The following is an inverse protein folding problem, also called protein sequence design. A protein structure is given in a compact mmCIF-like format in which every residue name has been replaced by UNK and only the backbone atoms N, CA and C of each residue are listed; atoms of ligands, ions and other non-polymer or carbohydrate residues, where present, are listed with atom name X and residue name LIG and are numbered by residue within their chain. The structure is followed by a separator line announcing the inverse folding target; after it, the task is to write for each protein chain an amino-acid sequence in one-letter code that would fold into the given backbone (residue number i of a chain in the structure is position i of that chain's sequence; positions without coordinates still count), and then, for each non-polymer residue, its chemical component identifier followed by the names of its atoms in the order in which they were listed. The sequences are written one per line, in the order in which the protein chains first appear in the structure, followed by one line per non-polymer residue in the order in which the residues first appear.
data_IF_681312067566
#
_entry.id   IF_681312067566
#
_cell.length_a   1.000
_cell.length_b   1.000
_cell.length_c   1.000
_cell.angle_alpha   90.00
_cell.angle_beta   90.00
_cell.angle_gamma   90.00
#
_symmetry.space_group_name_H-M   'P 1'
#
loop_
_entity.id
_entity.type
_entity.pdbx_description
1 polymer ?
#
# COMPACT_ATOMS: atom_id res chain seq x y z
N UNK A 1 -4.20 -17.84 15.32
CA UNK A 1 -3.15 -16.49 16.00
C UNK A 1 -2.77 -16.62 14.85
N UNK A 2 -2.47 -14.93 13.87
CA UNK A 2 -1.83 -15.35 12.74
C UNK A 2 -2.57 -13.71 12.29
N UNK A 3 -2.60 -12.71 12.53
CA UNK A 3 -2.59 -11.15 11.88
C UNK A 3 -1.14 -11.03 11.38
N UNK A 4 -1.38 -10.11 10.35
CA UNK A 4 -0.05 -9.43 9.58
C UNK A 4 0.83 -8.88 10.45
N UNK A 5 2.03 -9.11 9.99
CA UNK A 5 3.02 -8.06 10.48
C UNK A 5 3.14 -6.79 10.19
N UNK A 6 2.71 -5.73 11.33
CA UNK A 6 3.44 -4.41 10.94
C UNK A 6 4.53 -4.73 10.54
N UNK A 7 5.16 -4.24 9.61
CA UNK A 7 6.43 -3.54 8.73
C UNK A 7 6.99 -2.52 8.76
N UNK A 8 8.27 -2.53 8.48
CA UNK A 8 8.82 -0.68 9.18
C UNK A 8 8.01 -0.03 10.05
N UNK A 9 9.32 1.31 9.98
CA UNK A 9 8.39 2.64 10.81
C UNK A 9 9.32 3.37 10.03
N UNK A 10 8.65 4.48 9.98
CA UNK A 10 8.98 5.64 9.17
C UNK A 10 8.33 7.04 10.72
N UNK A 11 9.88 7.61 10.83
CA UNK A 11 9.81 8.74 11.83
C UNK A 11 10.69 9.88 11.40
N UNK A 12 10.52 9.82 10.61
CA UNK A 12 10.41 11.30 9.27
C UNK A 12 9.55 11.64 7.95
N UNK A 13 9.80 12.92 7.24
CA UNK A 13 8.51 12.75 6.39
C UNK A 13 8.67 11.55 5.64
N UNK A 14 9.68 11.25 4.86
CA UNK A 14 10.42 10.58 3.92
C UNK A 14 11.56 9.59 4.07
N UNK A 15 11.70 8.64 3.85
CA UNK A 15 13.20 7.76 3.49
C UNK A 15 13.06 7.68 2.20
N UNK A 16 14.28 7.17 1.71
CA UNK A 16 14.82 6.08 0.23
C UNK A 16 15.73 5.64 0.66
N UNK A 17 15.43 4.52 -0.26
CA UNK A 17 16.84 3.62 0.50
C UNK A 17 17.28 2.91 -1.76
N UNK A 18 18.42 2.60 -1.67
CA UNK A 18 18.89 2.14 -2.65
C UNK A 18 19.53 0.60 -2.56
N UNK A 19 18.78 -0.46 -2.60
CA UNK A 19 19.21 -2.26 -2.10
C UNK A 19 19.55 -2.89 -3.12
N UNK A 20 20.41 -3.89 -3.20
CA UNK A 20 21.14 -4.54 -4.15
C UNK A 20 21.31 -5.97 -2.77
N UNK A 21 20.70 -6.68 -3.04
CA UNK A 21 20.87 -7.85 -1.75
C UNK A 21 20.46 -9.48 -2.51
N UNK A 22 20.81 -10.20 -2.28
CA UNK A 22 20.22 -11.79 -2.13
C UNK A 22 19.58 -11.94 -1.14
N UNK A 23 18.17 -11.69 -1.67
CA UNK A 23 16.64 -12.46 -0.85
C UNK A 23 16.48 -13.93 -0.51
N UNK A 24 17.32 -14.75 0.04
CA UNK A 24 16.64 -15.87 0.31
C UNK A 24 15.54 -16.14 1.32
N UNK A 25 14.91 -15.79 2.10
CA UNK A 25 13.79 -15.99 2.18
C UNK A 25 12.34 -15.04 1.74
N UNK A 26 11.37 -15.91 1.57
CA UNK A 26 10.36 -15.22 0.91
C UNK A 26 9.91 -13.89 2.41
N UNK A 27 9.26 -13.06 1.39
CA UNK A 27 8.52 -12.08 2.26
C UNK A 27 6.85 -12.37 2.70
N UNK A 28 6.66 -13.14 3.81
CA UNK A 28 5.63 -12.88 3.86
C UNK A 28 4.35 -11.43 3.67
N UNK A 29 3.06 -11.81 3.81
CA UNK A 29 2.37 -10.91 3.66
C UNK A 29 2.40 -9.70 4.81
N UNK A 30 2.30 -8.92 4.32
CA UNK A 30 2.51 -7.43 5.55
C UNK A 30 1.96 -6.55 5.06
N UNK A 31 1.74 -5.32 5.98
CA UNK A 31 1.16 -4.01 5.58
C UNK A 31 2.42 -3.08 6.15
N UNK A 32 2.12 -1.81 5.89
CA UNK A 32 2.81 -0.19 6.51
C UNK A 32 2.10 0.87 6.68
N UNK A 33 2.39 1.79 7.82
CA UNK A 33 1.12 2.45 8.06
C UNK A 33 1.69 3.82 6.93
N UNK A 34 2.77 3.68 6.14
CA UNK A 34 3.28 4.47 5.20
C UNK A 34 3.05 4.55 4.28
N UNK A 35 3.46 5.55 2.94
CA UNK A 35 3.16 5.11 1.46
C UNK A 35 4.27 4.49 1.32
N UNK A 36 4.55 3.53 0.27
CA UNK A 36 5.78 3.18 -0.47
C UNK A 36 5.50 3.40 -2.02
N UNK A 37 6.94 3.89 -2.24
CA UNK A 37 6.85 3.37 -4.08
C UNK A 37 8.40 2.96 -4.04
N UNK A 38 8.52 1.73 -4.83
CA UNK A 38 9.10 0.73 -5.53
C UNK A 38 9.50 0.66 -6.49
N UNK A 39 10.90 1.39 -6.78
CA UNK A 39 11.09 1.37 -8.52
C UNK A 39 12.39 0.38 -8.85
N UNK A 40 11.81 -0.48 -9.46
CA UNK A 40 12.53 -2.02 -9.60
C UNK A 40 13.64 -1.67 -10.75
N UNK A 41 14.93 -2.09 -9.97
CA UNK A 41 16.35 -1.83 -11.21
C UNK A 41 15.99 -3.65 -11.94
N UNK A 42 16.67 -4.17 -11.20
CA UNK A 42 17.29 -5.59 -11.98
C UNK A 42 16.90 -6.73 -10.58
N UNK A 43 16.52 -7.85 -11.43
CA UNK A 43 16.55 -9.51 -10.70
C UNK A 43 14.78 -9.99 -11.37
N UNK A 44 14.73 -11.24 -10.56
CA UNK A 44 13.35 -11.86 -11.18
C UNK A 44 12.71 -11.55 -10.18
N UNK A 45 11.54 -11.16 -10.01
CA UNK A 45 10.57 -10.52 -8.76
C UNK A 45 9.34 -10.58 -9.27
N UNK A 46 8.75 -11.19 -8.88
CA UNK A 46 6.85 -10.92 -8.20
C UNK A 46 6.33 -9.97 -7.28
N UNK A 47 5.61 -8.98 -7.66
CA UNK A 47 5.08 -8.53 -6.65
C UNK A 47 3.70 -8.65 -6.38
N UNK A 48 3.30 -8.55 -5.27
CA UNK A 48 1.44 -9.51 -4.86
C UNK A 48 1.03 -7.64 -3.99
N UNK A 49 0.12 -7.11 -4.41
CA UNK A 49 -0.43 -6.35 -3.77
C UNK A 49 -2.21 -6.35 -3.93
N UNK A 50 -2.70 -6.57 -2.62
CA UNK A 50 -4.71 -6.57 -2.56
C UNK A 50 -5.30 -7.67 -3.74
N UNK A 51 -4.23 -9.13 -3.62
CA UNK A 51 -4.67 -9.71 -4.24
C UNK A 51 -4.13 -10.15 -5.58
N UNK A 52 -3.61 -8.84 -6.60
CA UNK A 52 -2.61 -8.80 -7.64
C UNK A 52 -1.35 -9.10 -8.00
N UNK A 53 -1.08 -9.97 -8.78
CA UNK A 53 -0.02 -10.40 -9.18
C UNK A 53 1.10 -9.33 -10.22
N UNK A 54 2.02 -8.84 -9.86
CA UNK A 54 2.76 -8.20 -11.12
C UNK A 54 4.59 -8.72 -11.40
N UNK A 55 4.77 -9.48 -12.24
CA UNK A 55 5.77 -9.89 -12.68
C UNK A 55 6.56 -8.50 -13.41
N UNK A 56 7.69 -8.38 -12.75
CA UNK A 56 8.24 -6.30 -12.90
C UNK A 56 9.65 -6.81 -14.25
N UNK A 57 9.58 -5.74 -14.55
CA UNK A 57 10.10 -5.54 -15.43
C UNK A 57 11.02 -4.24 -15.44
N UNK A 58 12.23 -4.29 -15.03
CA UNK A 58 13.11 -3.10 -15.30
C UNK A 58 12.40 -1.55 -15.35
N UNK A 59 12.68 -0.67 -14.70
CA UNK A 59 12.07 0.52 -14.34
C UNK A 59 10.29 0.70 -13.87
N UNK A 60 9.78 -0.87 -13.62
CA UNK A 60 8.36 -0.64 -13.47
C UNK A 60 8.67 0.30 -12.03
N UNK A 61 7.56 0.94 -11.76
CA UNK A 61 7.23 1.35 -10.19
C UNK A 61 5.92 0.73 -9.90
N UNK A 62 6.40 0.31 -8.57
CA UNK A 62 5.37 -0.02 -7.65
C UNK A 62 4.69 0.75 -6.34
N UNK A 63 3.54 1.10 -6.38
CA UNK A 63 2.87 2.17 -5.74
C UNK A 63 1.90 1.10 -4.30
N UNK A 64 2.56 1.07 -3.38
CA UNK A 64 1.76 0.64 -2.39
C UNK A 64 1.34 1.44 -1.48
N UNK A 65 0.22 1.46 -1.48
CA UNK A 65 -0.54 2.54 0.17
C UNK A 65 -0.41 2.09 1.32
N UNK A 66 -0.32 3.02 1.68
CA UNK A 66 -0.57 2.49 3.78
C UNK A 66 -1.38 1.78 3.77
N UNK A 67 -1.55 0.78 4.57
CA UNK A 67 -2.37 -0.46 4.96
C UNK A 67 -2.77 -1.57 4.01
N UNK A 68 -2.09 -0.83 2.48
CA UNK A 68 -2.21 -2.22 1.18
C UNK A 68 -1.78 -3.55 1.86
N UNK A 69 -2.13 -4.71 1.81
CA UNK A 69 -1.49 -5.62 1.44
C UNK A 69 -0.70 -5.93 0.71
N UNK A 70 0.33 -6.57 1.21
CA UNK A 70 1.96 -7.00 -0.21
C UNK A 70 2.43 -8.26 0.48
N UNK A 71 3.23 -8.44 -0.37
CA UNK A 71 4.36 -9.01 -0.16
C UNK A 71 5.24 -9.41 -1.39
N UNK A 72 6.56 -9.60 -1.38
CA UNK A 72 7.05 -9.79 -2.84
C UNK A 72 7.99 -11.11 -2.91
N UNK A 73 7.79 -11.36 -3.94
CA UNK A 73 8.80 -12.98 -3.97
C UNK A 73 9.88 -12.88 -5.30
N UNK A 74 10.69 -13.62 -4.42
CA UNK A 74 12.56 -13.07 -5.93
C UNK A 74 12.94 -14.22 -5.82
N UNK A 75 13.32 -14.08 -7.03
CA UNK A 75 14.13 -15.89 -7.31
C UNK A 75 15.56 -15.35 -6.34
N UNK A 76 15.80 -16.27 -5.80
CA UNK A 76 17.01 -16.47 -4.50
C UNK A 76 18.31 -16.54 -5.28
N UNK A 77 18.18 -17.14 -6.66
CA UNK A 77 19.33 -17.23 -7.29
C UNK A 77 20.03 -15.75 -8.32
N UNK A 78 19.59 -14.99 -8.11
CA UNK A 78 19.34 -13.60 -8.92
C UNK A 78 19.49 -12.59 -7.56
N UNK A 79 20.53 -11.52 -7.80
CA UNK A 79 20.45 -10.31 -6.74
C UNK A 79 19.18 -9.70 -7.30
N UNK A 80 18.30 -8.56 -5.89
CA UNK A 80 17.56 -7.72 -6.21
C UNK A 80 17.67 -6.61 -6.28
N UNK A 81 17.92 -5.31 -7.12
CA UNK A 81 18.33 -4.01 -7.17
C UNK A 81 16.85 -3.47 -6.99
N UNK A 82 17.00 -2.12 -6.17
CA UNK A 82 15.90 -1.78 -6.50
C UNK A 82 15.72 0.01 -5.71
N UNK A 83 15.12 0.50 -5.98
CA UNK A 83 14.87 2.12 -5.09
C UNK A 83 13.58 1.89 -4.67
N UNK A 84 13.87 2.33 -2.89
CA UNK A 84 12.40 1.94 -2.20
C UNK A 84 12.45 3.84 -1.48
N UNK A 85 11.10 4.19 -1.54
CA UNK A 85 10.75 5.27 -1.07
C UNK A 85 9.72 5.37 -0.19
N UNK A 86 9.59 5.45 1.23
CA UNK A 86 9.02 5.39 2.22
C UNK A 86 8.41 6.82 2.14
N UNK A 87 7.00 7.19 2.49
CA UNK A 87 6.20 8.78 2.64
C UNK A 87 5.54 8.78 4.06
N UNK A 88 5.86 9.23 4.77
CA UNK A 88 4.74 9.84 5.40
C UNK A 88 3.41 10.54 5.46
N UNK A 89 2.00 9.60 5.61
CA UNK A 89 0.82 10.26 5.26
C UNK A 89 0.52 11.95 5.58
N UNK A 90 1.30 12.00 6.88
CA UNK A 90 1.32 13.99 7.10
C UNK A 90 1.97 14.10 6.26
N UNK A 91 3.12 14.08 5.88
CA UNK A 91 4.01 14.77 5.31
C UNK A 91 3.30 14.71 3.53
N UNK A 92 2.89 13.97 2.94
CA UNK A 92 2.26 14.00 1.79
C UNK A 92 0.63 14.53 1.74
N UNK A 93 -0.19 14.19 2.73
CA UNK A 93 -1.42 15.46 2.78
C UNK A 93 -0.90 16.83 3.00
N UNK A 94 0.25 17.15 3.69
CA UNK A 94 0.41 18.30 3.50
C UNK A 94 0.63 18.98 2.45
N UNK A 95 0.95 18.23 1.20
CA UNK A 95 1.35 18.87 -0.51
C UNK A 95 -0.56 18.80 -1.16
N UNK A 96 -1.26 18.47 0.11
CA UNK A 96 -2.67 18.50 -0.73
C UNK A 96 -3.49 20.20 -0.92
N UNK A 97 -3.70 20.21 -2.17
CA UNK A 97 -4.26 21.96 -2.38
C UNK A 97 -6.10 21.81 -3.40
N UNK A 98 -6.36 22.49 -3.79
CA UNK A 98 -7.52 22.45 -4.58
C UNK A 98 -7.09 22.59 -5.94
N UNK A 99 -4.98 22.76 -6.07
CA UNK A 99 -4.73 23.13 -7.49
C UNK A 99 -3.40 21.98 -7.83
N UNK A 100 -3.01 21.31 -6.85
CA UNK A 100 -2.05 20.37 -7.02
C UNK A 100 -2.46 18.94 -5.39
N UNK A 101 -2.20 17.63 -5.77
CA UNK A 101 -1.96 16.90 -4.81
C UNK A 101 -1.19 15.59 -5.32
N UNK A 102 0.27 15.27 -4.78
CA UNK A 102 1.05 15.02 -4.59
C UNK A 102 0.73 13.40 -4.47
N UNK A 103 -0.20 12.51 -3.89
CA UNK A 103 -0.60 11.47 -3.39
C UNK A 103 -1.52 11.49 -5.04
N UNK A 104 -1.53 11.66 -5.84
CA UNK A 104 -2.64 11.56 -7.02
C UNK A 104 -2.22 10.58 -7.73
N UNK A 105 -0.68 9.70 -7.65
CA UNK A 105 -0.38 8.81 -8.68
C UNK A 105 -0.74 7.43 -7.49
N UNK A 106 -1.07 7.35 -6.34
CA UNK A 106 -1.52 6.15 -5.26
C UNK A 106 -3.22 6.31 -5.87
N UNK A 107 -4.16 7.68 -5.51
CA UNK A 107 -5.66 7.57 -5.94
C UNK A 107 -5.74 7.26 -7.44
N UNK A 108 -4.69 7.34 -8.37
CA UNK A 108 -4.66 7.14 -9.94
C UNK A 108 -4.73 5.17 -9.73
N UNK A 109 -3.43 4.83 -9.24
CA UNK A 109 -3.19 3.28 -9.15
C UNK A 109 -4.73 2.65 -8.69
N UNK A 110 -5.30 3.41 -7.33
CA UNK A 110 -6.41 2.73 -6.99
C UNK A 110 -8.06 2.86 -7.96
N UNK A 111 -7.85 4.25 -8.62
CA UNK A 111 -9.04 3.76 -9.74
C UNK A 111 -8.49 3.09 -11.03
N UNK A 112 -7.85 3.23 -11.38
CA UNK A 112 -7.21 1.98 -12.81
C UNK A 112 -6.51 0.58 -11.88
N UNK A 113 -7.28 0.17 -10.65
CA UNK A 113 -6.89 -0.98 -10.20
C UNK A 113 -5.81 -1.99 -10.28
N UNK A 114 -4.75 -0.95 -10.32
CA UNK A 114 -3.44 -1.45 -10.54
C UNK A 114 -2.59 -0.74 -9.78
N UNK A 115 -1.57 -1.67 -9.28
CA UNK A 115 -0.09 -1.17 -8.57
C UNK A 115 1.20 -0.50 -9.17
N UNK A 116 0.98 -1.00 -10.44
CA UNK A 116 2.08 -1.00 -10.82
C UNK A 116 1.95 -0.22 -12.36
N UNK A 117 3.08 1.20 -12.52
CA UNK A 117 3.22 1.58 -13.35
C UNK A 117 4.39 1.37 -14.49
N UNK A 118 3.74 1.14 -15.72
CA UNK A 118 4.97 0.93 -16.66
C UNK A 118 5.21 2.06 -17.65
N UNK A 119 6.69 2.31 -17.23
CA UNK A 119 6.90 4.09 -18.77
C UNK A 119 7.54 3.47 -19.45
N UNK A 120 7.04 2.99 -20.73
CA UNK A 120 8.09 2.96 -22.03
C UNK A 120 8.78 4.14 -22.18
N UNK A 121 10.51 4.02 -22.26
CA UNK A 121 11.62 4.53 -22.61
C UNK A 121 11.39 5.65 -21.16
N UNK A 122 11.55 5.34 -20.35
CA UNK A 122 11.53 5.80 -19.00
C UNK A 122 13.62 7.02 -18.75
N UNK A 123 14.17 6.07 -19.54
CA UNK A 123 15.56 6.29 -19.62
C UNK A 123 15.47 7.97 -20.13
N UNK A 124 14.27 7.93 -20.80
CA UNK A 124 14.40 9.49 -21.78
C UNK A 124 13.71 10.45 -21.15
N UNK A 125 12.66 10.01 -20.04
CA UNK A 125 11.97 10.54 -19.16
C UNK A 125 13.46 11.77 -18.41
N UNK A 126 12.02 13.00 -17.94
CA UNK A 126 12.58 13.22 -16.64
C UNK A 126 12.29 13.08 -15.52
N UNK A 127 11.84 12.02 -15.39
CA UNK A 127 11.58 11.33 -14.30
C UNK A 127 12.84 10.06 -13.73
N UNK A 128 13.20 9.89 -14.85
CA UNK A 128 14.16 9.23 -14.68
C UNK A 128 15.58 10.11 -14.25
N UNK A 129 15.82 10.96 -14.71
CA UNK A 129 16.64 12.01 -14.81
C UNK A 129 16.67 12.59 -13.06
N UNK A 130 15.81 13.17 -12.59
CA UNK A 130 15.43 13.40 -11.42
C UNK A 130 15.38 12.31 -10.41
N UNK A 131 15.15 10.72 -10.68
CA UNK A 131 15.73 9.90 -10.12
C UNK A 131 17.25 9.77 -9.48
N UNK A 132 17.62 9.88 -10.56
CA UNK A 132 19.28 9.60 -10.51
C UNK A 132 19.70 10.33 -9.92
N UNK A 133 18.85 12.01 -9.83
CA UNK A 133 19.85 12.94 -8.79
C UNK A 133 19.35 12.62 -7.61
N UNK A 134 18.14 12.16 -7.26
CA UNK A 134 17.64 12.15 -5.79
C UNK A 134 18.58 10.85 -5.43
N UNK A 135 18.59 10.25 -5.94
CA UNK A 135 19.92 8.82 -5.55
C UNK A 135 20.92 9.00 -5.48
N UNK A 136 21.37 10.05 -6.17
CA UNK A 136 23.03 10.36 -5.76
C UNK A 136 23.33 11.51 -4.69
N UNK A 137 22.09 11.91 -4.21
CA UNK A 137 21.98 13.13 -3.65
C UNK A 137 21.75 12.05 -1.78
N UNK A 138 22.25 10.34 -1.61
CA UNK A 138 22.45 10.11 -0.65
C UNK A 138 23.84 10.32 -0.06
N UNK A 139 24.70 10.71 -1.36
CA UNK A 139 25.70 10.15 -0.92
C UNK A 139 26.59 11.80 -0.44
N UNK A 140 25.46 12.81 -0.88
CA UNK A 140 25.89 14.10 -1.23
C UNK A 140 26.20 14.60 0.95
N UNK A 141 26.81 15.11 1.03
CA UNK A 141 27.41 15.34 2.51
C UNK A 141 27.12 17.43 2.57
N UNK A 142 27.28 18.23 1.08
CA UNK A 142 27.50 18.86 0.90
C UNK A 142 26.50 20.18 1.76
N UNK A 143 26.84 21.74 1.73
CA UNK A 143 25.85 22.47 2.37
C UNK A 143 23.81 22.20 2.03
N UNK A 144 23.09 22.52 3.24
CA UNK A 144 21.70 22.02 2.84
C UNK A 144 21.57 20.96 2.42
N UNK A 145 22.00 19.31 2.53
CA UNK A 145 21.86 18.57 1.97
C UNK A 145 20.41 17.82 2.60
N UNK A 146 19.94 18.21 2.94
CA UNK A 146 18.24 17.23 3.56
C UNK A 146 17.53 18.71 3.08
N UNK A 147 17.81 19.85 3.01
CA UNK A 147 16.76 20.65 2.11
C UNK A 147 16.88 20.06 1.08
N UNK A 148 18.19 20.16 0.08
CA UNK A 148 18.51 19.39 -1.21
C UNK A 148 17.25 18.19 -1.67
N UNK A 149 17.58 17.18 -0.81
CA UNK A 149 17.39 15.86 -0.50
C UNK A 149 14.97 16.11 -0.92
N UNK A 150 14.98 16.92 -0.07
CA UNK A 150 13.56 17.49 -0.07
C UNK A 150 12.75 18.08 -1.26
N UNK A 151 13.75 19.23 -2.06
CA UNK A 151 13.59 19.59 -3.13
C UNK A 151 13.02 18.30 -4.11
N UNK A 152 14.59 17.54 -4.18
CA UNK A 152 14.61 15.96 -5.21
C UNK A 152 13.76 15.42 -5.84
N UNK A 153 13.23 15.10 -4.09
CA UNK A 153 11.69 14.38 -3.82
C UNK A 153 10.50 14.87 -4.06
N UNK A 154 10.51 15.94 -3.86
CA UNK A 154 9.09 16.98 -4.44
C UNK A 154 9.19 17.39 -5.98
N UNK A 155 10.38 17.65 -6.59
CA UNK A 155 10.48 17.29 -8.30
C UNK A 155 10.27 15.86 -8.48
N UNK A 156 10.73 14.86 -7.75
CA UNK A 156 10.29 13.40 -8.07
C UNK A 156 8.70 13.00 -8.31
N UNK A 157 8.26 13.63 -7.20
CA UNK A 157 6.53 13.49 -6.89
C UNK A 157 5.88 14.10 -8.20
N UNK A 158 6.13 15.28 -8.40
CA UNK A 158 5.87 16.17 -9.18
C UNK A 158 5.87 15.18 -10.48
N UNK A 159 7.37 15.07 -11.11
CA UNK A 159 6.98 14.30 -12.23
C UNK A 159 6.08 12.94 -11.90
N UNK A 160 6.26 12.33 -11.59
CA UNK A 160 5.90 10.96 -11.20
C UNK A 160 4.28 11.37 -11.89
N UNK A 161 3.50 12.26 -10.68
CA UNK A 161 2.41 12.19 -10.89
C UNK A 161 1.99 13.00 -12.33
N UNK A 162 2.94 13.81 -13.39
CA UNK A 162 2.87 14.36 -14.57
C UNK A 162 2.55 12.84 -15.43
N UNK A 163 3.88 11.89 -14.70
CA UNK A 163 3.84 10.74 -16.15
C UNK A 163 2.39 10.06 -16.06
N UNK A 164 1.76 9.98 -14.55
CA UNK A 164 0.41 9.42 -14.30
C UNK A 164 -0.50 10.13 -14.90
N UNK A 165 -0.76 11.32 -15.14
CA UNK A 165 -1.76 11.60 -15.43
C UNK A 165 -1.87 12.16 -17.21
N UNK A 166 -0.83 11.88 -17.69
CA UNK A 166 -0.39 12.02 -18.92
C UNK A 166 -1.13 10.63 -20.00
N UNK A 167 -1.29 9.51 -19.27
CA UNK A 167 -1.59 8.35 -19.77
C UNK A 167 -0.78 7.77 -20.83
N UNK A 168 0.68 8.34 -20.47
CA UNK A 168 1.65 7.82 -21.40
C UNK A 168 2.66 6.13 -20.67
N UNK A 169 1.87 6.27 -19.40
CA UNK A 169 1.98 5.37 -18.57
C UNK A 169 0.98 3.98 -18.74
N UNK A 170 1.19 2.51 -18.66
CA UNK A 170 0.69 1.55 -18.60
C UNK A 170 0.42 0.90 -17.44
N UNK A 171 -1.18 1.04 -17.10
CA UNK A 171 -1.43 0.40 -15.50
C UNK A 171 -1.53 -1.10 -16.27
N UNK A 172 -0.42 -1.89 -15.51
CA UNK A 172 -0.08 -3.50 -15.50
C UNK A 172 -1.63 -3.68 -15.16
N UNK A 173 -2.68 -4.52 -16.45
CA UNK A 173 -3.62 -5.38 -16.05
C UNK A 173 -3.02 -6.50 -15.93
N UNK A 174 -2.70 -7.30 -14.68
CA UNK A 174 -2.18 -8.65 -14.87
C UNK A 174 -2.72 -9.69 -14.98
N UNK A 175 -2.33 -10.50 -15.78
CA UNK A 175 -2.66 -11.83 -16.70
C UNK A 175 -2.95 -12.71 -15.37
N UNK A 176 -2.23 -12.68 -14.02
CA UNK A 176 -2.08 -13.57 -13.07
C UNK A 176 -2.40 -13.62 -11.78
N UNK A 177 -4.04 -13.08 -11.79
CA UNK A 177 -4.60 -13.30 -10.66
C UNK A 177 -6.24 -14.17 -10.69
N UNK A 178 -6.53 -13.94 -9.53
CA UNK A 178 -8.06 -14.79 -9.69
C UNK A 178 -9.17 -13.73 -10.15
N UNK A 179 -9.59 -13.58 -10.81
CA UNK A 179 -10.75 -11.97 -10.92
C UNK A 179 -12.01 -12.16 -10.45
N UNK A 180 -11.59 -13.68 -9.57
CA UNK A 180 -13.17 -13.68 -8.28
C UNK A 180 -12.59 -13.30 -7.36
N UNK A 181 -11.33 -13.03 -7.04
CA UNK A 181 -10.87 -12.35 -5.45
C UNK A 181 -10.81 -11.28 -5.30
N UNK A 182 -10.03 -10.93 -6.74
CA UNK A 182 -10.05 -9.22 -6.53
C UNK A 182 -11.75 -8.77 -6.78
N UNK A 183 -12.50 -8.98 -7.34
CA UNK A 183 -13.97 -8.95 -7.47
C UNK A 183 -14.47 -8.95 -5.95
N UNK A 184 -14.51 -10.12 -5.62
CA UNK A 184 -14.60 -9.94 -4.05
C UNK A 184 -13.97 -8.95 -2.92
N UNK A 185 -12.65 -8.66 -2.98
CA UNK A 185 -11.94 -7.91 -2.29
C UNK A 185 -12.23 -6.23 -2.65
N UNK A 186 -13.33 -6.34 -3.96
CA UNK A 186 -13.74 -4.88 -4.23
C UNK A 186 -15.06 -4.62 -3.85
N UNK A 187 -15.97 -5.93 -3.78
CA UNK A 187 -17.20 -6.15 -2.64
C UNK A 187 -17.38 -5.97 -1.16
N UNK A 188 -16.08 -6.56 -0.40
CA UNK A 188 -16.26 -6.13 1.06
C UNK A 188 -15.39 -4.57 1.36
N UNK A 189 -14.34 -3.93 0.27
CA UNK A 189 -14.29 -2.68 0.58
C UNK A 189 -15.42 -1.53 0.49
N UNK A 190 -16.36 -1.72 -0.30
CA UNK A 190 -17.18 -1.26 -0.72
C UNK A 190 -18.65 -1.05 -0.19
N UNK A 191 -18.86 -2.14 0.73
CA UNK A 191 -19.71 -2.41 1.22
C UNK A 191 -19.54 -3.07 2.96
N UNK A 192 -18.17 -2.36 3.53
CA UNK A 192 -17.17 -2.88 4.64
C UNK A 192 -18.27 -2.83 6.00
N UNK A 193 -18.99 -2.01 5.92
CA UNK A 193 -19.79 -1.08 7.14
C UNK A 193 -21.17 -2.22 7.12
N UNK A 194 -21.23 -3.08 6.28
CA UNK A 194 -22.79 -3.89 6.45
C UNK A 194 -22.40 -5.43 6.87
N UNK A 195 -23.83 -5.70 7.22
CA UNK A 195 -23.77 -7.44 7.17
C UNK A 195 -22.88 -8.29 5.82
N UNK A 196 -21.81 -8.86 6.18
CA UNK A 196 -20.93 -9.71 4.98
C UNK A 196 -21.18 -11.35 5.20
N UNK A 197 -21.74 -12.05 5.01
CA UNK A 197 -21.83 -13.46 5.06
C UNK A 197 -21.06 -14.08 4.14
N UNK A 198 -20.28 -15.12 5.04
CA UNK A 198 -19.60 -15.70 3.42
C UNK A 198 -20.64 -16.71 2.84
N UNK A 199 -22.08 -16.98 3.05
CA UNK A 199 -23.16 -17.40 2.49
C UNK A 199 -23.08 -16.51 1.15
N UNK A 200 -23.42 -15.35 1.47
CA UNK A 200 -23.49 -14.34 0.26
C UNK A 200 -22.37 -14.32 -0.39
N UNK A 201 -21.06 -13.73 0.05
CA UNK A 201 -20.29 -13.69 -0.75
C UNK A 201 -19.80 -14.98 -1.35
N UNK A 202 -20.05 -16.40 -1.14
CA UNK A 202 -20.02 -17.22 -2.14
C UNK A 202 -21.04 -17.13 -3.06
N UNK A 203 -21.53 -16.85 -3.13
CA UNK A 203 -22.70 -16.90 -3.92
C UNK A 203 -22.67 -15.74 -5.24
N UNK A 204 -22.21 -14.59 -4.65
CA UNK A 204 -22.02 -13.46 -5.38
C UNK A 204 -20.93 -13.71 -6.63
N UNK A 205 -19.54 -14.62 -6.40
CA UNK A 205 -18.39 -15.26 -7.05
C UNK A 205 -18.71 -16.06 -7.79
N UNK A 206 -19.49 -16.71 -7.40
CA UNK A 206 -20.04 -18.65 -7.96
C UNK A 206 -19.10 -19.05 -7.91
N UNK A 207 -18.80 -19.43 -6.27
CA UNK A 207 -17.47 -20.32 -5.60
C UNK A 207 -18.32 -21.14 -4.51
N UNK A 208 -17.87 -22.24 -4.64
CA UNK A 208 -18.43 -22.73 -2.71
C UNK A 208 -17.01 -22.36 -1.96
N UNK A 209 -18.27 -22.04 -0.91
CA UNK A 209 -17.83 -21.31 0.65
C UNK A 209 -15.83 -21.63 0.92
N UNK A 210 -16.09 -23.70 0.72
CA UNK A 210 -14.45 -24.00 0.98
C UNK A 210 -13.54 -23.15 0.34
N UNK A 211 -14.02 -23.67 -1.08
CA UNK A 211 -13.02 -23.23 -2.55
C UNK A 211 -12.66 -21.52 -2.03
N UNK A 212 -14.01 -20.79 -1.79
CA UNK A 212 -13.49 -19.46 -1.62
C UNK A 212 -12.92 -18.94 -0.91
N UNK A 213 -12.82 -19.29 0.73
CA UNK A 213 -11.78 -19.33 1.48
C UNK A 213 -10.36 -19.57 1.28
N UNK A 214 -10.28 -20.62 1.02
CA UNK A 214 -9.17 -21.36 0.26
C UNK A 214 -8.44 -20.47 -0.09
N UNK A 215 -9.13 -20.14 -1.18
CA UNK A 215 -8.23 -19.02 -2.65
C UNK A 215 -8.42 -18.19 -2.35
N UNK A 216 -9.22 -17.28 -1.06
CA UNK A 216 -9.23 -15.45 -1.05
C UNK A 216 -7.54 -15.81 0.28
N UNK A 217 -7.60 -17.00 1.01
CA UNK A 217 -6.02 -16.71 1.61
C UNK A 217 -4.86 -17.22 0.97
N UNK A 218 -5.06 -18.25 -0.16
CA UNK A 218 -3.96 -18.19 -0.82
C UNK A 218 -3.71 -16.92 -1.73
N UNK A 219 -4.10 -16.06 -2.13
CA UNK A 219 -4.22 -14.85 -3.05
C UNK A 219 -3.69 -13.19 -1.94
N UNK A 220 -4.47 -13.69 -0.94
CA UNK A 220 -4.03 -12.38 0.23
C UNK A 220 -3.66 -12.39 1.64
N UNK A 221 -3.03 -13.80 1.81
CA UNK A 221 -2.62 -14.66 2.94
C UNK A 221 -3.93 -14.54 4.21
N UNK A 222 -4.39 -14.21 3.82
CA UNK A 222 -5.21 -14.19 4.91
C UNK A 222 -6.96 -15.12 4.72
N UNK A 223 -8.04 -15.05 6.50
CA UNK A 223 -8.99 -15.50 5.61
C UNK A 223 -10.13 -14.36 5.54
N UNK A 224 -11.25 -14.32 4.83
CA UNK A 224 -12.22 -13.14 4.53
C UNK A 224 -12.90 -12.22 5.79
N UNK A 225 -12.81 -13.06 6.96
CA UNK A 225 -13.63 -12.44 8.10
C UNK A 225 -11.90 -11.71 9.08
N UNK A 226 -10.80 -12.16 9.13
CA UNK A 226 -9.48 -11.24 9.41
C UNK A 226 -9.76 -10.26 8.51
N UNK A 227 -9.48 -10.06 6.94
CA UNK A 227 -9.58 -9.09 5.69
C UNK A 227 -10.66 -8.10 6.71
N UNK A 228 -11.88 -8.43 6.66
CA UNK A 228 -12.87 -7.66 6.88
C UNK A 228 -12.58 -6.83 7.94
N UNK A 229 -12.11 -7.47 9.55
CA UNK A 229 -11.83 -6.87 10.51
C UNK A 229 -10.84 -5.98 10.43
N UNK A 230 -9.54 -6.23 9.87
CA UNK A 230 -8.47 -5.57 9.95
C UNK A 230 -9.04 -3.96 8.92
N UNK A 231 -9.51 -4.20 7.70
CA UNK A 231 -10.48 -3.03 7.21
C UNK A 231 -11.46 -2.11 8.17
N UNK A 232 -12.02 -2.94 8.85
CA UNK A 232 -12.96 -1.90 9.74
C UNK A 232 -12.04 -1.37 10.73
N UNK A 233 -11.13 -1.90 11.43
CA UNK A 233 -10.32 -1.24 12.58
C UNK A 233 -9.78 0.15 11.83
N UNK A 234 -9.45 -0.07 10.50
CA UNK A 234 -8.31 1.07 9.40
C UNK A 234 -9.91 2.00 9.54
N UNK A 235 -10.87 1.85 9.28
CA UNK A 235 -12.10 2.81 9.27
C UNK A 235 -12.28 3.47 10.90
N UNK A 236 -12.18 2.29 11.44
CA UNK A 236 -12.52 3.18 13.25
C UNK A 236 -11.49 3.93 13.24
N UNK A 237 -10.36 3.83 13.20
CA UNK A 237 -9.28 4.66 13.32
C UNK A 237 -9.23 6.13 12.89
N UNK A 238 -9.68 5.82 11.50
CA UNK A 238 -9.44 7.37 10.65
C UNK A 238 -10.72 7.91 11.20
N UNK A 239 -11.93 7.52 11.16
CA UNK A 239 -13.13 8.42 11.78
C UNK A 239 -12.10 8.99 13.49
N UNK A 240 -12.10 8.46 14.69
CA UNK A 240 -11.56 8.83 15.64
C UNK A 240 -10.91 9.77 15.91
N UNK A 241 -9.92 9.62 14.05
CA UNK A 241 -9.19 10.71 14.07
C UNK A 241 -9.70 12.11 13.64
N UNK A 242 -10.53 12.21 12.74
CA UNK A 242 -11.65 12.80 12.20
C UNK A 242 -12.35 13.20 13.67
N UNK A 243 -12.23 12.94 14.31
CA UNK A 243 -13.29 13.53 16.04
C UNK A 243 -14.24 12.72 16.60
N UNK A 244 -14.53 11.45 15.86
CA UNK A 244 -15.51 10.99 15.88
C UNK A 244 -15.28 10.09 17.21
N UNK A 245 -16.71 10.34 18.10
CA UNK A 245 -16.38 9.74 19.41
C UNK A 245 -16.12 8.13 19.38
N UNK A 246 -15.61 7.49 20.02
CA UNK A 246 -14.77 6.04 20.22
C UNK A 246 -16.03 5.05 19.80
N UNK A 247 -17.10 5.15 20.27
CA UNK A 247 -18.26 3.95 19.93
C UNK A 247 -19.00 4.25 19.42
N UNK A 248 -19.05 5.97 18.87
CA UNK A 248 -19.70 6.00 17.21
C UNK A 248 -18.96 5.42 16.38
N UNK A 249 -17.20 5.62 16.36
CA UNK A 249 -16.63 4.91 15.06
C UNK A 249 -16.66 3.68 14.97
N UNK A 250 -16.69 2.63 16.53
CA UNK A 250 -16.77 1.64 16.53
C UNK A 250 -17.94 1.07 15.57
N UNK A 251 -19.53 1.53 15.60
CA UNK A 251 -20.81 1.32 15.41
C UNK A 251 -20.74 1.21 13.27
N UNK A 252 -20.02 2.90 13.25
CA UNK A 252 -20.08 3.38 11.87
C UNK A 252 -19.05 2.86 10.71
N UNK A 253 -17.74 2.17 11.50
CA UNK A 253 -17.08 1.10 10.95
C UNK A 253 -17.59 -0.43 10.96
N UNK A 254 -19.10 -0.94 11.40
CA UNK A 254 -19.28 -2.23 10.98
C UNK A 254 -19.25 -3.29 11.93
N UNK A 255 -18.97 -2.99 13.24
CA UNK A 255 -19.00 -3.96 13.87
C UNK A 255 -19.77 -3.35 15.12
N UNK A 256 -20.50 -4.94 15.50
CA UNK A 256 -21.80 -4.81 15.88
C UNK A 256 -21.84 -4.52 17.47
N UNK A 257 -20.86 -4.54 18.30
CA UNK A 257 -20.30 -4.19 19.94
C UNK A 257 -19.33 -3.77 20.52
N UNK A 258 -19.06 -2.85 21.19
CA UNK A 258 -17.39 -2.40 21.45
C UNK A 258 -17.00 -3.17 22.13
N UNK A 259 -16.88 -4.59 22.88
CA UNK A 259 -16.10 -4.99 23.67
C UNK A 259 -15.47 -6.17 22.31
N UNK A 260 -15.58 -6.46 21.35
CA UNK A 260 -15.27 -7.21 20.11
C UNK A 260 -14.43 -6.30 19.86
N UNK A 261 -15.18 -5.28 19.35
CA UNK A 261 -13.89 -3.87 18.61
C UNK A 261 -12.60 -3.31 19.69
N UNK A 262 -12.98 -3.57 21.02
CA UNK A 262 -11.42 -3.19 21.39
C UNK A 262 -11.07 -4.11 21.62
N UNK A 263 -11.06 -5.74 21.84
CA UNK A 263 -10.38 -6.62 21.69
C UNK A 263 -9.84 -6.42 20.62
N UNK A 264 -10.19 -6.46 19.09
CA UNK A 264 -9.21 -6.75 17.87
C UNK A 264 -8.83 -5.53 17.57
N UNK A 265 -8.94 -4.58 17.96
CA UNK A 265 -8.31 -3.55 17.88
C UNK A 265 -7.28 -2.96 18.99
N UNK A 266 -7.07 -3.60 19.97
CA UNK A 266 -5.69 -3.91 21.00
C UNK A 266 -4.93 -4.90 20.40
N UNK A 267 -5.37 -5.97 19.58
CA UNK A 267 -4.71 -7.32 19.28
C UNK A 267 -3.93 -6.93 18.08
N UNK A 268 -4.62 -6.16 17.13
CA UNK A 268 -3.95 -5.46 15.78
C UNK A 268 -2.94 -4.37 16.30
N UNK A 269 -3.26 -3.71 16.76
CA UNK A 269 -2.77 -2.02 16.88
C UNK A 269 -1.64 -2.29 18.11
N UNK A 270 -2.00 -3.06 18.84
CA UNK A 270 -0.98 -3.15 20.32
C UNK A 270 -1.81 -2.79 21.15
N UNK A 271 -2.33 -1.22 20.84
CA UNK A 271 -2.91 -0.19 21.42
C UNK A 271 -4.46 0.10 22.10
N UNK A 272 -4.60 0.49 22.88
CA UNK A 272 -6.63 0.21 22.64
C UNK A 272 -6.68 2.02 22.47
N UNK A 273 -7.79 2.16 21.85
CA UNK A 273 -8.55 3.03 20.70
C UNK A 273 -8.17 4.32 21.41
N UNK A 274 -8.27 4.72 22.82
CA UNK A 274 -8.07 5.76 23.44
C UNK A 274 -7.04 6.90 23.06
N UNK A 275 -5.93 5.30 23.01
CA UNK A 275 -4.74 6.16 22.67
C UNK A 275 -4.29 7.22 21.11
N UNK A 276 -5.37 7.27 20.49
CA UNK A 276 -5.49 7.95 19.22
C UNK A 276 -5.52 9.52 19.49
N UNK A 277 -6.69 9.58 21.01
CA UNK A 277 -6.98 11.26 21.07
C UNK A 277 -5.87 11.66 21.95
N UNK A 278 -4.46 11.25 22.08
CA UNK A 278 -3.64 11.75 22.62
C UNK A 278 -2.15 12.32 21.91
N UNK A 279 -2.75 11.95 20.30
CA UNK A 279 -1.95 11.98 19.73
C UNK A 279 -2.45 13.28 19.01
N UNK A 280 -2.89 13.67 19.13
CA UNK A 280 -4.29 14.71 17.98
C UNK A 280 -3.84 16.06 18.50
N UNK A 281 -2.76 16.53 20.09
CA UNK A 281 -2.88 17.77 20.69
C UNK A 281 -1.38 18.13 20.24
#
# INVERSE_FOLDING_TARGET
MGGYNKRGYLNSDFKIFHLTDQISTEFEFHYHEFHKITIFISGNVQYFVEGKTYPLEPYDIVLVNRNDIHRVQVDPSLPYERIIVYISPGFIDAYRTDDYDLSYCFEKAKKEHSNVLRIHSLEKSSLFKITNRLERSFSDTEYAGSLYRQILFLEFMIHLNRAAIKNRVEFLDTSLYNPKIVDLIQYINQHLTESLDVDFLSSRVYLSKYYMMRLFKAETGYTIGNYITYRRLLLARTLILDGMPITQACLASGFQDYSTFSRAYKTEFHEPPRTLLHHSD
#
